data_IF_001785030895
#
_entry.id   IF_001785030895
#
_cell.length_a   1.000
_cell.length_b   1.000
_cell.length_c   1.000
_cell.angle_alpha   90.00
_cell.angle_beta   90.00
_cell.angle_gamma   90.00
#
_symmetry.space_group_name_H-M   'P 1'
#
loop_
_entity.id
_entity.type
_entity.pdbx_description
1 polymer ?
#
# COMPACT_ATOMS: atom_id res chain seq x y z
N UNK A 1 11.26 15.14 -11.01
CA UNK A 1 11.14 15.09 -9.62
C UNK A 1 12.90 14.30 -9.30
N UNK A 2 13.45 14.66 -8.07
CA UNK A 2 14.68 14.41 -7.72
C UNK A 2 14.18 12.87 -7.27
N UNK A 3 15.18 12.10 -7.70
CA UNK A 3 15.83 10.40 -7.09
C UNK A 3 16.18 10.82 -5.73
N UNK A 4 16.72 11.55 -5.43
CA UNK A 4 17.87 11.54 -4.21
C UNK A 4 17.36 12.55 -3.68
N UNK A 5 17.60 12.64 -1.73
CA UNK A 5 17.12 13.21 -0.69
C UNK A 5 17.85 14.55 -0.70
N UNK A 6 17.37 15.37 0.04
CA UNK A 6 18.10 16.50 0.22
C UNK A 6 18.94 15.87 1.39
N UNK A 7 20.23 16.94 1.20
CA UNK A 7 21.52 16.93 1.95
C UNK A 7 21.95 18.34 2.34
N UNK A 8 23.05 18.32 3.11
CA UNK A 8 23.95 19.42 3.59
C UNK A 8 24.99 18.83 4.03
N UNK A 9 25.58 19.80 3.26
CA UNK A 9 27.74 20.04 3.61
C UNK A 9 28.26 21.28 4.63
N UNK A 10 28.70 20.74 5.95
CA UNK A 10 28.90 22.11 6.77
C UNK A 10 29.77 21.45 7.68
N UNK A 11 30.93 21.95 7.94
CA UNK A 11 31.65 21.64 9.73
C UNK A 11 32.54 20.18 9.17
N UNK A 12 32.48 19.82 7.95
CA UNK A 12 32.98 18.54 7.38
C UNK A 12 32.06 17.29 7.65
N UNK A 13 30.95 17.55 7.90
CA UNK A 13 29.70 17.05 8.14
C UNK A 13 28.86 16.79 7.01
N UNK A 14 28.44 15.91 6.53
CA UNK A 14 27.62 15.32 5.30
C UNK A 14 26.39 14.50 5.87
N UNK A 15 25.24 15.48 5.61
CA UNK A 15 23.96 14.86 6.84
C UNK A 15 22.77 15.32 5.72
N UNK A 16 21.81 13.95 5.67
CA UNK A 16 21.42 13.28 4.81
C UNK A 16 19.48 13.53 5.43
N UNK A 17 18.72 14.30 4.87
CA UNK A 17 17.03 13.84 5.75
C UNK A 17 16.41 13.23 4.74
N UNK A 18 16.22 11.84 5.39
CA UNK A 18 15.62 10.61 5.15
C UNK A 18 14.48 11.23 5.42
N UNK A 19 13.41 10.22 4.78
CA UNK A 19 11.66 10.38 4.88
C UNK A 19 11.82 9.37 5.69
N UNK A 20 10.54 9.78 7.17
CA UNK A 20 10.65 8.63 8.26
C UNK A 20 9.21 7.76 7.73
N UNK A 21 8.46 8.27 7.12
CA UNK A 21 7.17 7.16 6.27
C UNK A 21 7.10 7.08 5.04
N UNK A 22 5.87 6.08 4.51
CA UNK A 22 5.37 6.31 3.44
C UNK A 22 4.92 7.12 3.02
N UNK A 23 4.46 8.26 3.42
CA UNK A 23 3.86 9.23 2.52
C UNK A 23 4.64 10.74 2.61
N UNK A 24 6.00 10.67 2.98
CA UNK A 24 7.02 11.74 2.76
C UNK A 24 7.68 11.07 1.25
N UNK A 25 7.52 9.77 0.37
CA UNK A 25 8.44 9.42 -0.36
C UNK A 25 7.63 9.98 -1.11
N UNK A 26 8.19 11.04 -2.76
CA UNK A 26 7.85 11.44 -3.54
C UNK A 26 7.53 9.82 -4.69
N UNK A 27 6.80 10.20 -5.82
CA UNK A 27 6.61 8.88 -6.74
C UNK A 27 7.54 8.73 -7.63
N UNK A 28 8.95 9.27 -7.96
CA UNK A 28 10.47 8.18 -8.39
C UNK A 28 10.41 7.46 -7.06
N UNK A 29 10.51 7.92 -5.83
CA UNK A 29 11.30 6.95 -4.63
C UNK A 29 10.20 6.13 -3.79
N UNK A 30 9.11 6.60 -4.12
CA UNK A 30 7.69 5.08 -4.20
C UNK A 30 8.02 3.90 -5.14
N UNK A 31 8.32 4.56 -6.32
CA UNK A 31 8.08 3.33 -7.40
C UNK A 31 9.87 2.59 -7.13
N UNK A 32 10.31 3.29 -6.40
CA UNK A 32 12.10 2.48 -6.21
C UNK A 32 11.66 1.63 -5.09
N UNK A 33 11.24 2.40 -4.07
CA UNK A 33 11.02 1.41 -2.99
C UNK A 33 10.12 0.01 -3.42
N UNK A 34 9.51 -0.17 -4.08
CA UNK A 34 8.14 -0.81 -4.06
C UNK A 34 9.06 -1.89 -5.62
N UNK A 35 10.03 -1.41 -5.95
CA UNK A 35 10.81 -2.35 -7.06
C UNK A 35 11.75 -3.33 -6.17
N UNK A 36 12.49 -2.94 -5.14
CA UNK A 36 13.12 -2.82 -4.22
C UNK A 36 12.81 -4.28 -3.27
N UNK A 37 11.34 -3.59 -2.66
CA UNK A 37 11.11 -4.71 -1.85
C UNK A 37 10.60 -6.05 -2.76
N UNK A 38 10.38 -5.97 -3.97
CA UNK A 38 9.31 -7.14 -4.63
C UNK A 38 10.91 -8.06 -5.16
N UNK A 39 12.31 -7.27 -5.12
CA UNK A 39 13.25 -8.10 -5.58
C UNK A 39 13.90 -8.76 -4.53
N UNK A 40 14.33 -8.18 -3.32
CA UNK A 40 15.06 -8.37 -2.50
C UNK A 40 14.48 -8.35 -0.95
N UNK A 41 14.69 -9.30 -0.51
CA UNK A 41 14.51 -9.57 1.14
C UNK A 41 15.12 -8.18 1.93
N UNK A 42 14.17 -7.87 2.92
CA UNK A 42 14.39 -6.46 3.62
C UNK A 42 15.79 -5.86 4.03
N UNK A 43 16.72 -6.49 4.70
CA UNK A 43 17.98 -5.89 4.60
C UNK A 43 18.40 -5.58 3.27
N UNK A 44 18.73 -6.26 2.48
CA UNK A 44 19.44 -5.85 1.07
C UNK A 44 18.49 -4.80 0.34
N UNK A 45 16.61 -4.56 0.37
CA UNK A 45 16.14 -3.28 -0.21
C UNK A 45 16.58 -2.49 0.25
N UNK A 46 16.48 -2.33 1.79
CA UNK A 46 17.04 -1.12 2.99
C UNK A 46 17.99 -1.02 2.17
N UNK A 47 19.16 -1.19 2.01
CA UNK A 47 20.32 -1.14 1.35
C UNK A 47 20.40 -0.39 -0.05
N UNK A 48 19.77 -0.97 -0.69
CA UNK A 48 19.40 -0.20 -2.13
C UNK A 48 18.64 0.88 -2.24
N UNK A 49 17.53 0.82 -1.29
CA UNK A 49 17.09 2.11 -0.77
C UNK A 49 18.01 3.52 -0.38
N UNK A 50 18.82 3.42 0.76
CA UNK A 50 19.69 3.99 1.13
C UNK A 50 20.83 4.43 0.42
N UNK A 51 21.19 3.95 -0.52
CA UNK A 51 22.51 4.01 -1.50
C UNK A 51 21.65 4.92 -2.71
N UNK A 52 20.59 4.31 -3.02
CA UNK A 52 19.90 5.13 -3.97
C UNK A 52 19.54 6.52 -3.33
N UNK A 53 18.57 6.67 -2.56
CA UNK A 53 18.41 8.06 -2.00
C UNK A 53 19.85 8.87 -1.82
N UNK A 54 20.58 8.28 -0.75
CA UNK A 54 21.62 9.36 -0.26
C UNK A 54 22.50 9.79 -1.82
N UNK A 55 22.86 8.83 -2.37
CA UNK A 55 23.42 8.92 -4.16
C UNK A 55 24.81 8.56 -3.99
N UNK A 56 25.08 8.37 -2.88
CA UNK A 56 26.72 7.62 -2.12
C UNK A 56 26.68 6.07 -3.55
N UNK A 57 28.16 6.44 -3.85
CA UNK A 57 28.73 5.15 -4.39
C UNK A 57 29.60 4.75 -3.82
N UNK A 58 29.52 3.38 -3.35
CA UNK A 58 30.95 2.06 -3.18
C UNK A 58 31.74 2.32 -4.34
N UNK A 59 32.68 2.38 -4.06
CA UNK A 59 34.47 2.17 -4.61
C UNK A 59 34.99 0.92 -4.32
N UNK A 60 35.49 0.78 -3.01
CA UNK A 60 36.37 -0.61 -2.84
C UNK A 60 36.08 -0.71 -1.47
N UNK A 61 36.04 -2.11 -0.88
CA UNK A 61 36.17 -2.28 0.59
C UNK A 61 37.73 -1.82 1.41
N UNK A 62 37.96 -1.16 2.19
CA UNK A 62 39.12 -1.70 2.94
C UNK A 62 38.86 -1.63 4.55
N UNK A 63 40.06 -1.55 4.98
CA UNK A 63 40.14 -2.29 6.53
C UNK A 63 39.69 -1.62 7.75
N UNK A 64 38.56 -0.32 7.02
CA UNK A 64 38.16 -0.05 7.96
C UNK A 64 36.39 0.31 7.69
N UNK A 65 36.19 -0.25 6.66
CA UNK A 65 34.86 -0.66 6.14
C UNK A 65 34.63 0.01 4.64
N UNK A 66 33.73 0.87 3.87
CA UNK A 66 33.32 1.12 2.50
C UNK A 66 34.46 2.04 2.38
N UNK A 67 35.13 2.43 1.01
CA UNK A 67 35.52 3.66 0.27
C UNK A 67 34.23 4.23 -0.12
N UNK A 68 33.57 5.11 -0.05
CA UNK A 68 32.54 6.01 -0.69
C UNK A 68 33.09 7.16 -1.43
N UNK A 69 31.73 7.61 -2.04
CA UNK A 69 32.17 8.98 -3.08
C UNK A 69 30.63 9.17 -2.95
N UNK A 70 30.96 10.45 -2.50
CA UNK A 70 29.15 11.32 -2.86
C UNK A 70 29.63 12.68 -3.70
N UNK A 71 28.63 13.00 -4.64
CA UNK A 71 29.49 14.40 -5.25
C UNK A 71 28.07 15.35 -4.62
N UNK A 72 28.96 16.32 -4.40
CA UNK A 72 28.42 17.55 -3.99
C UNK A 72 27.68 18.56 -5.20
N UNK A 73 28.50 18.77 -6.05
CA UNK A 73 28.03 19.03 -7.25
C UNK A 73 29.10 18.74 -8.61
N UNK A 74 28.69 19.65 -9.90
CA UNK A 74 29.39 19.01 -10.97
C UNK A 74 31.02 19.08 -10.65
N UNK A 75 31.91 19.59 -10.37
CA UNK A 75 33.22 20.08 -9.90
C UNK A 75 33.73 19.24 -8.45
N UNK A 76 32.67 19.05 -7.25
CA UNK A 76 33.29 18.75 -6.11
C UNK A 76 32.71 17.10 -5.60
N UNK A 77 33.51 16.17 -5.23
CA UNK A 77 33.21 14.96 -5.39
C UNK A 77 33.79 14.33 -3.61
N UNK A 78 33.39 14.40 -2.65
CA UNK A 78 33.65 14.00 -1.37
C UNK A 78 33.62 12.38 -1.30
N UNK A 79 35.12 12.09 -0.79
CA UNK A 79 35.76 10.85 -0.10
C UNK A 79 35.69 10.35 0.90
N UNK A 80 35.26 9.46 1.60
CA UNK A 80 35.18 8.96 2.65
C UNK A 80 34.85 7.31 3.19
N UNK A 81 35.27 7.18 4.52
CA UNK A 81 34.82 5.56 5.18
C UNK A 81 33.71 5.52 5.19
N UNK A 82 32.92 4.67 4.94
CA UNK A 82 31.28 4.06 5.84
C UNK A 82 31.59 3.10 6.59
N UNK A 83 31.53 3.15 7.70
CA UNK A 83 31.59 2.30 8.34
C UNK A 83 30.41 0.94 8.27
N UNK A 84 30.59 -0.01 9.05
CA UNK A 84 29.18 -1.25 8.93
C UNK A 84 28.57 -0.73 9.80
N UNK A 85 28.74 -0.45 11.14
CA UNK A 85 27.46 -0.12 12.23
C UNK A 85 27.39 1.27 11.62
N UNK A 86 27.83 2.49 10.71
CA UNK A 86 26.98 3.44 9.95
C UNK A 86 25.54 2.81 9.32
N UNK A 87 26.55 2.07 8.67
CA UNK A 87 25.21 1.74 7.18
C UNK A 87 24.04 0.94 8.38
N UNK A 88 24.22 0.09 9.09
CA UNK A 88 23.14 -0.44 9.86
C UNK A 88 22.24 0.44 11.07
N UNK A 89 22.74 1.46 11.45
CA UNK A 89 21.90 2.52 11.89
C UNK A 89 21.64 3.26 11.14
N UNK A 90 22.16 3.60 9.66
CA UNK A 90 21.05 4.36 8.92
C UNK A 90 19.77 3.82 8.49
N UNK A 91 20.32 2.22 8.14
CA UNK A 91 19.75 1.06 7.66
C UNK A 91 18.21 1.34 8.63
N UNK A 92 17.58 1.84 9.85
CA UNK A 92 16.84 2.07 11.18
C UNK A 92 15.87 2.69 10.77
N UNK A 93 16.63 3.91 10.06
CA UNK A 93 15.79 5.33 9.70
C UNK A 93 14.50 4.66 8.28
N UNK A 94 15.04 3.75 7.72
CA UNK A 94 14.50 3.22 6.44
C UNK A 94 13.40 2.13 7.28
N UNK A 95 12.95 1.65 8.15
CA UNK A 95 12.51 0.71 8.60
C UNK A 95 10.91 0.75 8.46
N UNK A 96 10.20 1.54 8.47
CA UNK A 96 9.24 1.74 7.72
C UNK A 96 8.67 0.87 6.37
N UNK A 97 10.09 0.86 5.56
CA UNK A 97 9.72 0.15 4.38
C UNK A 97 8.92 -1.29 4.51
N UNK A 98 9.57 -1.85 5.54
CA UNK A 98 8.99 -2.94 5.86
C UNK A 98 7.95 -3.18 7.11
N UNK A 99 7.27 -2.28 7.49
CA UNK A 99 6.05 -2.20 8.34
C UNK A 99 4.85 -2.13 7.48
N UNK A 100 3.67 -2.89 7.81
CA UNK A 100 2.70 -2.41 7.03
C UNK A 100 2.10 -1.19 7.27
N UNK A 101 1.66 -0.21 6.26
CA UNK A 101 1.90 0.87 6.21
C UNK A 101 0.38 0.81 6.47
N UNK A 102 -0.49 2.17 7.67
CA UNK A 102 -1.55 2.11 8.17
C UNK A 102 -2.22 3.29 7.29
N UNK A 103 -1.54 3.88 6.47
CA UNK A 103 -2.33 4.79 5.50
C UNK A 103 -2.04 4.89 4.35
N UNK A 104 -3.17 5.19 3.11
CA UNK A 104 -2.80 4.58 1.99
C UNK A 104 -2.34 5.34 1.17
N UNK A 105 -1.25 5.01 0.63
CA UNK A 105 -0.18 5.27 -0.17
C UNK A 105 0.28 4.26 -1.84
N UNK A 106 0.17 5.41 -2.87
CA UNK A 106 0.10 4.67 -4.04
C UNK A 106 0.93 5.15 -5.03
N UNK A 107 0.83 4.67 -6.55
CA UNK A 107 2.17 5.25 -7.63
C UNK A 107 0.17 5.84 -8.38
N UNK A 108 0.83 7.18 -8.43
CA UNK A 108 -0.03 8.25 -9.18
C UNK A 108 -0.37 7.58 -10.79
N UNK A 109 0.67 6.86 -11.17
CA UNK A 109 0.48 6.31 -12.64
C UNK A 109 1.26 4.95 -13.16
N UNK A 110 -0.08 3.98 -13.76
CA UNK A 110 0.79 2.60 -13.63
C UNK A 110 0.25 2.70 -15.08
N UNK A 111 1.28 2.16 -15.84
CA UNK A 111 1.05 1.45 -17.41
C UNK A 111 0.48 2.21 -18.23
N UNK A 112 0.36 3.65 -18.13
CA UNK A 112 -0.45 5.00 -18.59
C UNK A 112 -1.69 5.17 -18.09
N UNK A 113 -1.86 4.49 -17.17
CA UNK A 113 -3.27 5.03 -16.53
C UNK A 113 -3.30 5.76 -15.26
N UNK A 114 -4.09 6.08 -14.89
CA UNK A 114 -4.01 7.04 -13.46
C UNK A 114 -4.95 6.25 -12.06
N UNK A 115 -4.10 6.36 -11.28
CA UNK A 115 -4.79 5.57 -9.95
C UNK A 115 -6.13 6.77 -9.78
N UNK A 116 -7.76 5.91 -9.13
CA UNK A 116 -8.55 6.27 -8.65
C UNK A 116 -7.73 7.33 -7.36
N UNK A 117 -8.97 8.10 -6.51
CA UNK A 117 -8.58 8.45 -4.93
C UNK A 117 -7.46 7.58 -4.20
N UNK A 118 -7.21 8.14 -3.84
CA UNK A 118 -5.81 7.29 -2.64
C UNK A 118 -7.10 6.72 -1.47
N UNK A 119 -8.07 7.44 -1.15
CA UNK A 119 -8.87 6.69 -0.15
C UNK A 119 -10.29 6.10 -0.35
N UNK A 120 -10.30 6.07 -2.09
CA UNK A 120 -11.74 5.22 -2.59
C UNK A 120 -12.75 6.31 -2.67
N UNK A 121 -12.32 7.56 -2.21
CA UNK A 121 -13.64 8.38 -2.64
C UNK A 121 -14.07 8.38 -4.01
N UNK A 122 -15.60 8.26 -4.22
CA UNK A 122 -16.23 8.41 -5.50
C UNK A 122 -15.92 6.32 -6.04
N UNK A 123 -15.40 5.80 -5.80
CA UNK A 123 -15.54 4.20 -5.72
C UNK A 123 -16.81 3.57 -5.69
N UNK A 124 -17.65 3.08 -6.37
CA UNK A 124 -18.93 2.24 -6.20
C UNK A 124 -18.69 1.29 -5.25
N UNK A 125 -19.53 0.88 -4.34
CA UNK A 125 -19.88 0.16 -3.52
C UNK A 125 -19.43 -1.26 -4.21
N UNK A 126 -20.24 -1.71 -5.32
CA UNK A 126 -20.01 -2.73 -6.24
C UNK A 126 -18.75 -2.90 -7.05
N UNK A 127 -17.77 -1.60 -7.38
CA UNK A 127 -16.14 -1.73 -7.91
C UNK A 127 -15.55 -1.56 -6.19
N UNK A 128 -16.26 -1.58 -4.96
CA UNK A 128 -14.94 -1.75 -3.95
C UNK A 128 -15.63 -3.22 -4.05
N UNK A 129 -16.45 -4.17 -3.28
CA UNK A 129 -16.81 -5.50 -3.45
C UNK A 129 -15.71 -6.64 -4.26
N UNK A 130 -16.01 -5.97 -5.72
CA UNK A 130 -15.23 -6.65 -6.73
C UNK A 130 -13.68 -6.72 -6.73
N UNK A 131 -12.79 -5.09 -5.89
CA UNK A 131 -12.15 -5.29 -5.74
C UNK A 131 -11.49 -5.82 -4.47
N UNK A 132 -12.20 -6.17 -3.07
CA UNK A 132 -12.19 -6.90 -2.39
C UNK A 132 -11.97 -8.78 -2.93
N UNK A 133 -12.77 -8.69 -3.47
CA UNK A 133 -13.30 -10.24 -3.88
C UNK A 133 -11.64 -10.60 -4.87
N UNK A 134 -11.47 -10.01 -5.73
CA UNK A 134 -9.79 -10.06 -6.67
C UNK A 134 -8.39 -9.52 -5.90
N UNK A 135 -8.82 -9.09 -4.66
CA UNK A 135 -7.88 -8.55 -3.32
C UNK A 135 -7.53 -10.42 -2.57
N UNK A 136 -9.06 -10.92 -2.30
CA UNK A 136 -8.96 -12.11 -1.43
C UNK A 136 -8.75 -13.34 -2.27
N UNK A 137 -8.86 -13.25 -3.59
CA UNK A 137 -8.67 -14.74 -4.60
C UNK A 137 -7.08 -14.34 -4.90
N UNK A 138 -6.64 -13.05 -4.64
CA UNK A 138 -5.10 -13.17 -4.96
C UNK A 138 -4.27 -13.58 -3.66
N UNK A 139 -4.65 -13.76 -2.38
CA UNK A 139 -4.23 -14.07 -1.04
C UNK A 139 -4.08 -14.92 -1.20
N UNK A 140 -5.19 -15.90 -1.50
CA UNK A 140 -5.18 -17.39 -1.34
C UNK A 140 -4.67 -18.25 -2.67
N UNK A 141 -5.04 -17.78 -3.97
CA UNK A 141 -4.49 -18.15 -4.82
C UNK A 141 -2.78 -17.98 -5.39
N UNK A 142 -2.33 -16.79 -5.02
CA UNK A 142 -1.52 -15.95 -5.86
C UNK A 142 -1.24 -16.00 -7.27
N UNK A 143 -2.24 -15.93 -7.66
CA UNK A 143 -2.75 -15.98 -8.92
C UNK A 143 -2.62 -14.69 -9.39
N UNK A 144 -1.27 -14.15 -10.03
CA UNK A 144 -1.06 -12.23 -10.42
C UNK A 144 -2.32 -11.72 -11.22
N UNK A 145 -3.38 -13.05 -12.38
CA UNK A 145 -4.46 -12.34 -13.03
C UNK A 145 -5.47 -12.15 -12.24
N UNK A 146 -5.54 -11.90 -10.84
CA UNK A 146 -6.36 -11.13 -9.99
C UNK A 146 -5.51 -10.25 -9.42
N UNK A 147 -4.15 -9.64 -9.40
CA UNK A 147 -4.20 -8.30 -9.00
C UNK A 147 -4.12 -7.51 -10.50
N UNK A 148 -4.11 -8.05 -12.07
CA UNK A 148 -4.40 -7.62 -12.84
C UNK A 148 -6.10 -6.89 -12.73
N UNK A 149 -7.06 -7.41 -12.36
CA UNK A 149 -8.40 -7.13 -12.17
C UNK A 149 -8.23 -6.14 -11.01
N UNK A 150 -8.13 -6.14 -9.85
CA UNK A 150 -7.93 -5.21 -9.13
C UNK A 150 -7.03 -4.03 -9.27
N UNK A 151 -5.98 -4.04 -10.22
CA UNK A 151 -5.40 -2.67 -11.01
C UNK A 151 -6.46 -2.23 -11.98
N UNK A 152 -7.31 -3.24 -12.23
CA UNK A 152 -8.43 -2.67 -13.83
C UNK A 152 -9.30 -1.80 -12.91
N UNK A 153 -9.70 -1.87 -11.76
CA UNK A 153 -10.60 -1.07 -10.81
C UNK A 153 -10.17 0.29 -10.23
N UNK A 154 -8.46 -0.15 -9.88
CA UNK A 154 -7.92 1.04 -9.13
C UNK A 154 -7.58 2.04 -10.27
N UNK A 155 -7.20 1.63 -11.09
CA UNK A 155 -6.26 2.48 -12.71
C UNK A 155 -7.01 2.48 -13.82
N UNK A 156 -7.66 3.90 -13.84
CA UNK A 156 -8.37 4.04 -15.03
C UNK A 156 -7.93 4.70 -16.20
N UNK A 157 -8.43 4.43 -17.10
CA UNK A 157 -7.94 5.61 -18.48
C UNK A 157 -8.43 7.09 -18.07
N UNK A 158 -7.38 7.89 -18.85
CA UNK A 158 -7.29 9.53 -18.63
C UNK A 158 -8.68 9.90 -19.48
N UNK A 159 -9.98 10.64 -19.09
CA UNK A 159 -10.94 11.15 -20.10
C UNK A 159 -10.20 12.20 -21.03
N UNK A 160 -9.80 12.34 -21.97
CA UNK A 160 -9.02 13.07 -23.32
C UNK A 160 -7.80 12.83 -23.56
N UNK A 161 -7.25 11.56 -22.57
CA UNK A 161 -5.89 11.58 -23.41
C UNK A 161 -6.16 10.23 -24.26
N UNK A 162 -5.89 10.77 -26.28
CA UNK A 162 -5.49 10.21 -26.88
C UNK A 162 -4.30 9.22 -26.74
N UNK A 163 -4.53 7.91 -26.72
CA UNK A 163 -3.79 6.33 -26.17
C UNK A 163 -2.57 6.88 -26.61
N UNK A 164 -1.61 7.65 -25.92
CA UNK A 164 0.30 7.62 -26.58
C UNK A 164 0.37 6.43 -26.31
N UNK A 165 1.02 6.13 -27.84
CA UNK A 165 1.66 4.83 -28.25
C UNK A 165 2.79 3.70 -27.51
N UNK A 166 2.47 4.98 -26.24
CA UNK A 166 3.56 4.54 -25.23
C UNK A 166 3.09 3.91 -24.13
N UNK A 167 1.78 4.33 -24.25
CA UNK A 167 0.71 3.72 -22.70
C UNK A 167 0.08 2.45 -23.29
N UNK A 168 -0.27 2.04 -24.99
CA UNK A 168 -0.52 1.05 -25.61
C UNK A 168 0.81 0.44 -25.74
N UNK A 169 2.09 0.72 -25.56
CA UNK A 169 3.44 -0.74 -25.00
C UNK A 169 3.91 -0.45 -24.22
N UNK A 170 3.28 0.13 -23.07
CA UNK A 170 3.98 0.04 -21.54
C UNK A 170 3.05 -1.63 -20.84
N UNK A 171 4.24 -2.52 -21.03
CA UNK A 171 3.81 -3.50 -19.93
C UNK A 171 4.28 -3.37 -18.64
N UNK A 172 2.66 -3.65 -17.76
CA UNK A 172 2.84 -3.58 -16.36
C UNK A 172 4.05 -4.51 -15.84
N UNK A 173 5.00 -4.22 -15.16
CA UNK A 173 5.86 -4.55 -14.45
C UNK A 173 5.12 -5.28 -13.04
N UNK A 174 6.13 -6.46 -12.83
CA UNK A 174 5.15 -7.09 -11.50
C UNK A 174 5.28 -6.60 -10.17
N UNK A 175 6.59 -5.30 -9.74
CA UNK A 175 6.46 -4.69 -8.62
C UNK A 175 5.36 -3.30 -8.61
N UNK A 176 4.89 -3.19 -10.12
CA UNK A 176 3.96 -2.14 -9.74
C UNK A 176 2.36 -2.85 -9.59
N UNK A 177 2.27 -4.18 -9.66
CA UNK A 177 0.70 -4.92 -9.24
C UNK A 177 1.38 -5.51 -7.88
N UNK A 178 2.46 -5.54 -7.42
CA UNK A 178 2.59 -5.89 -5.72
C UNK A 178 2.44 -4.10 -5.17
N UNK A 179 2.73 -3.27 -5.99
CA UNK A 179 2.29 -2.08 -4.96
C UNK A 179 1.00 -1.84 -5.52
N UNK A 180 -0.09 -2.43 -6.10
CA UNK A 180 -1.41 -1.99 -6.10
C UNK A 180 -1.93 -2.95 -5.05
N UNK A 181 -1.19 -4.12 -4.39
CA UNK A 181 -1.50 -5.10 -3.74
C UNK A 181 -1.13 -4.39 -2.02
N UNK A 182 -0.21 -3.44 -1.96
CA UNK A 182 0.32 -3.16 -0.68
C UNK A 182 -0.74 -1.64 -0.52
N UNK A 183 -1.56 -1.35 -1.65
CA UNK A 183 -1.97 0.17 -1.32
C UNK A 183 -3.30 -0.17 -0.98
N UNK A 184 -4.16 -1.66 -1.84
CA UNK A 184 -5.40 -2.03 -0.96
C UNK A 184 -5.04 -3.04 0.44
N UNK A 185 -4.28 -3.47 0.45
CA UNK A 185 -4.06 -3.78 1.90
C UNK A 185 -3.71 -2.54 3.29
N UNK A 186 -3.20 -1.73 2.49
CA UNK A 186 -2.81 -0.43 3.38
C UNK A 186 -4.78 -0.10 3.36
N UNK A 187 -5.38 0.36 2.48
CA UNK A 187 -6.68 1.20 2.76
C UNK A 187 -7.24 0.02 3.90
N UNK A 188 -7.18 -1.61 3.33
CA UNK A 188 -7.93 -1.92 4.50
C UNK A 188 -7.89 -1.81 6.18
N UNK A 189 -6.15 -1.87 6.58
CA UNK A 189 -5.62 -1.27 7.52
C UNK A 189 -6.31 0.32 8.07
N UNK A 190 -5.98 1.03 7.01
CA UNK A 190 -7.26 2.07 7.16
C UNK A 190 -8.88 2.29 7.55
N UNK A 191 -9.54 1.43 6.73
CA UNK A 191 -10.78 1.18 6.70
C UNK A 191 -11.16 0.42 8.25
N UNK A 192 -10.21 -0.61 8.63
CA UNK A 192 -10.43 -0.86 10.60
C UNK A 192 -10.30 -0.02 11.20
N UNK A 193 -9.34 1.19 11.06
CA UNK A 193 -9.33 2.01 12.35
C UNK A 193 -10.69 2.66 11.80
N UNK A 194 -11.12 3.43 10.56
CA UNK A 194 -12.49 4.35 10.83
C UNK A 194 -13.94 3.45 10.89
N UNK A 195 -13.82 2.43 10.41
CA UNK A 195 -15.14 1.33 10.70
C UNK A 195 -15.00 0.07 11.56
N UNK A 196 -14.65 0.17 12.73
CA UNK A 196 -14.28 -0.38 13.80
C UNK A 196 -15.19 -1.25 14.38
N UNK A 197 -16.73 -0.92 14.22
CA UNK A 197 -17.98 -1.85 14.61
C UNK A 197 -17.96 -2.85 13.60
N UNK A 198 -17.51 -2.59 12.21
CA UNK A 198 -18.27 -3.33 10.98
C UNK A 198 -16.76 -4.63 10.62
N UNK A 199 -15.61 -3.70 11.01
CA UNK A 199 -14.07 -4.69 10.67
C UNK A 199 -13.69 -4.94 12.22
N UNK A 200 -14.73 -5.66 12.93
CA UNK A 200 -14.19 -6.31 13.78
C UNK A 200 -13.38 -7.92 13.56
N UNK A 201 -11.88 -7.97 14.68
CA UNK A 201 -11.01 -9.46 14.27
C UNK A 201 -11.96 -10.62 14.35
N UNK A 202 -11.58 -11.53 13.93
CA UNK A 202 -12.20 -12.72 13.59
C UNK A 202 -11.65 -13.29 14.78
N UNK A 203 -12.60 -13.62 15.96
CA UNK A 203 -12.35 -14.79 17.03
C UNK A 203 -12.53 -16.23 16.67
N UNK A 204 -10.82 -16.80 16.12
CA UNK A 204 -10.70 -17.88 15.70
C UNK A 204 -10.54 -18.57 17.11
N UNK A 205 -11.05 -19.98 16.95
CA UNK A 205 -10.79 -21.05 17.98
C UNK A 205 -9.46 -21.43 17.88
N UNK A 206 -8.49 -21.52 18.67
CA UNK A 206 -7.54 -22.16 18.73
C UNK A 206 -7.13 -22.93 17.89
N UNK A 207 -7.95 -24.12 17.68
CA UNK A 207 -8.00 -25.39 16.97
C UNK A 207 -8.57 -25.77 15.75
N UNK A 208 -8.72 -24.38 14.98
CA UNK A 208 -8.77 -24.38 13.71
C UNK A 208 -7.41 -24.66 12.67
N UNK A 209 -7.01 -26.21 12.95
CA UNK A 209 -5.77 -26.65 11.96
C UNK A 209 -5.87 -25.73 10.31
N UNK A 210 -6.80 -25.45 9.67
CA UNK A 210 -6.83 -25.50 8.04
C UNK A 210 -7.43 -23.62 8.01
N UNK A 211 -6.75 -23.26 7.32
CA UNK A 211 -7.35 -21.75 6.72
C UNK A 211 -8.41 -22.22 6.02
N UNK A 212 -9.70 -21.87 6.34
CA UNK A 212 -11.39 -22.03 5.61
C UNK A 212 -10.80 -21.57 4.54
N UNK A 213 -11.38 -21.54 2.96
CA UNK A 213 -11.53 -20.77 2.38
C UNK A 213 -12.48 -19.39 2.91
N UNK A 214 -12.19 -17.82 2.41
CA UNK A 214 -13.39 -17.55 2.82
C UNK A 214 -14.44 -17.58 2.39
N UNK A 215 -15.91 -17.20 2.83
CA UNK A 215 -17.08 -16.95 1.98
C UNK A 215 -17.03 -16.12 1.56
N UNK A 216 -16.65 -15.68 0.51
CA UNK A 216 -16.25 -14.33 -0.42
C UNK A 216 -18.02 -14.05 -0.62
N UNK A 217 -18.57 -14.90 -1.10
CA UNK A 217 -19.87 -14.60 -2.06
C UNK A 217 -20.84 -14.55 -0.25
N UNK A 218 -21.16 -15.35 0.53
CA UNK A 218 -21.61 -15.30 1.48
C UNK A 218 -21.45 -13.90 2.36
N UNK A 219 -20.23 -13.32 2.30
CA UNK A 219 -20.07 -12.46 3.02
C UNK A 219 -20.31 -10.97 1.93
N UNK A 220 -20.08 -10.93 0.62
CA UNK A 220 -20.61 -9.85 0.13
C UNK A 220 -22.28 -9.80 0.21
N UNK A 221 -22.63 -11.03 0.07
CA UNK A 221 -24.52 -11.30 0.24
C UNK A 221 -25.24 -10.80 1.45
N UNK A 222 -24.54 -11.17 2.65
CA UNK A 222 -24.69 -10.33 4.34
C UNK A 222 -24.78 -9.03 4.37
N UNK A 223 -23.29 -8.37 3.45
CA UNK A 223 -23.24 -6.83 3.25
C UNK A 223 -24.57 -5.94 2.70
N UNK A 224 -24.93 -6.76 1.27
CA UNK A 224 -26.02 -5.88 0.66
C UNK A 224 -27.04 -6.43 1.17
N UNK A 225 -27.35 -7.96 1.73
CA UNK A 225 -28.52 -7.53 2.42
C UNK A 225 -28.74 -6.73 3.67
N UNK A 226 -28.00 -6.98 4.62
CA UNK A 226 -27.62 -5.62 5.92
C UNK A 226 -28.26 -4.27 4.95
N UNK A 227 -27.73 -3.67 4.22
CA UNK A 227 -27.93 -2.41 3.55
C UNK A 227 -29.25 -2.49 2.67
N UNK A 228 -29.67 -3.03 2.44
CA UNK A 228 -31.03 -2.82 2.05
C UNK A 228 -31.68 -3.32 2.64
N UNK A 229 -31.89 -4.04 3.83
CA UNK A 229 -32.86 -4.69 4.52
C UNK A 229 -33.49 -5.93 4.14
N UNK A 230 -32.93 -6.88 3.20
CA UNK A 230 -33.54 -7.87 2.51
C UNK A 230 -34.50 -7.31 1.01
N UNK A 231 -34.67 -5.92 1.16
CA UNK A 231 -35.54 -6.07 -0.20
C UNK A 231 -34.62 -5.72 -1.71
N UNK A 232 -34.92 -6.64 -2.26
CA UNK A 232 -34.28 -6.91 -3.45
C UNK A 232 -34.32 -5.87 -4.54
N UNK A 233 -35.39 -4.81 -3.92
CA UNK A 233 -35.41 -3.79 -5.02
C UNK A 233 -34.71 -2.30 -4.57
N UNK A 234 -33.56 -2.41 -3.73
CA UNK A 234 -33.20 -1.26 -3.46
C UNK A 234 -31.27 -1.91 -3.80
N UNK A 235 -31.40 -3.05 -4.54
CA UNK A 235 -29.43 -3.44 -4.39
C UNK A 235 -29.18 -2.98 -5.57
N UNK A 236 -29.52 -2.47 -6.68
CA UNK A 236 -29.11 -1.58 -7.51
C UNK A 236 -28.91 0.25 -6.73
N UNK A 237 -28.97 0.17 -6.24
CA UNK A 237 -29.34 1.90 -5.64
C UNK A 237 -27.94 1.62 -4.75
N UNK A 238 -27.86 0.63 -3.77
CA UNK A 238 -26.87 0.00 -2.63
C UNK A 238 -25.37 0.03 -3.64
N UNK A 239 -25.45 -0.73 -4.43
CA UNK A 239 -24.07 -1.26 -5.38
C UNK A 239 -23.58 0.12 -6.02
N UNK A 240 -24.35 0.80 -6.59
CA UNK A 240 -23.91 2.27 -7.05
C UNK A 240 -23.55 3.23 -5.82
N UNK A 241 -24.18 3.16 -4.72
CA UNK A 241 -23.79 4.14 -4.12
C UNK A 241 -21.83 3.92 -3.71
N UNK A 242 -21.60 5.19 -2.98
CA UNK A 242 -20.18 5.67 -2.62
C UNK A 242 -19.75 4.52 -1.64
N UNK A 243 -18.60 3.75 -1.70
CA UNK A 243 -18.26 3.04 -0.83
C UNK A 243 -17.92 3.56 0.68
N UNK A 244 -17.53 4.77 0.77
CA UNK A 244 -17.34 5.11 1.88
C UNK A 244 -19.17 5.43 2.77
N UNK A 245 -19.75 5.40 2.00
CA UNK A 245 -21.12 6.18 2.40
C UNK A 245 -22.00 4.52 2.75
N UNK A 246 -21.80 3.65 2.19
CA UNK A 246 -22.11 1.70 2.53
C UNK A 246 -21.17 1.51 3.75
N UNK A 247 -19.95 1.94 3.42
CA UNK A 247 -19.43 1.25 5.13
C UNK A 247 -19.67 1.75 6.27
N UNK A 248 -20.31 3.11 5.72
CA UNK A 248 -20.36 3.72 7.02
C UNK A 248 -21.68 3.65 7.82
N UNK A 249 -22.50 3.45 6.90
CA UNK A 249 -23.96 2.52 7.10
C UNK A 249 -23.88 0.69 7.68
N UNK A 250 -22.67 0.31 6.92
CA UNK A 250 -22.92 -1.33 7.50
C UNK A 250 -22.04 -0.86 9.13
N UNK A 251 -21.47 -0.12 9.10
CA UNK A 251 -20.69 -0.12 10.39
C UNK A 251 -21.55 0.83 11.73
N UNK A 252 -22.31 1.61 11.18
CA UNK A 252 -23.00 1.63 12.19
C UNK A 252 -24.45 0.57 12.79
N UNK A 253 -24.94 -0.19 11.41
CA UNK A 253 -26.03 -0.96 11.73
C UNK A 253 -24.95 -1.86 12.76
N UNK A 254 -23.44 -2.17 12.58
CA UNK A 254 -23.13 -2.83 13.18
C UNK A 254 -22.32 -2.85 15.08
N UNK A 255 -22.85 -1.62 15.23
CA UNK A 255 -22.87 -0.83 16.20
C UNK A 255 -24.13 -0.92 17.01
N UNK A 256 -25.06 -0.98 16.14
CA UNK A 256 -26.24 -1.01 17.00
C UNK A 256 -26.87 -2.60 17.48
N UNK A 257 -26.39 -3.59 16.56
CA UNK A 257 -26.26 -4.91 16.93
C UNK A 257 -26.01 -5.15 17.88
N UNK A 258 -24.31 -4.30 18.28
CA UNK A 258 -23.85 -4.85 19.16
C UNK A 258 -24.51 -3.98 21.04
N UNK A 259 -24.99 -3.39 20.41
CA UNK A 259 -25.67 -2.26 21.71
C UNK A 259 -27.35 -2.92 21.86
N UNK A 260 -27.79 -3.79 21.19
CA UNK A 260 -28.71 -4.61 21.48
C UNK A 260 -28.43 -5.84 22.32
N UNK A 261 -27.56 -6.47 21.54
CA UNK A 261 -26.87 -7.70 22.36
C UNK A 261 -25.75 -7.36 24.31
N UNK A 262 -25.82 -6.25 24.16
CA UNK A 262 -25.26 -5.58 25.55
C UNK A 262 -26.36 -5.69 26.29
N UNK A 263 -27.01 -5.60 25.60
CA UNK A 263 -28.68 -4.88 26.76
C UNK A 263 -29.29 -6.18 27.28
N UNK A 264 -29.23 -6.97 26.02
CA UNK A 264 -30.29 -8.36 26.40
C UNK A 264 -29.04 -9.58 27.85
N UNK A 265 -27.72 -9.05 27.52
CA UNK A 265 -27.12 -10.06 28.20
C UNK A 265 -26.67 -9.29 29.69
N UNK A 266 -27.27 -7.89 29.46
CA UNK A 266 -26.82 -7.10 30.76
C UNK A 266 -28.68 -7.86 31.77
N UNK A 267 -29.22 -8.28 31.33
CA UNK A 267 -30.93 -8.22 31.78
C UNK A 267 -30.99 -10.30 32.30
N UNK A 268 -29.55 -10.63 32.35
CA UNK A 268 -29.15 -11.92 33.17
C UNK A 268 -28.66 -11.96 34.26
#
# INVERSE_FOLDING_TARGET
MRKTIPHTFGGRILDFRFPTSWQQLNQEQLRYVFLVITLFPPAKAKTYVFMRFTGIRVRKRVKGGWLCTFRLNWHKILRFILQDWQVRSFLRQIDFISEPNAYPVRLDKIGGRYAIDTMLHGLSFEDYLCCENHYQGYLYSQDISQLKSLYGFLYKKNPGARGSLKAAFSRIKEYELVSVFLWWGSVKLYFISLFPHFFQPFHRPADADQPELPDLMGAMNAQIRALTGGDVTKEKEVLQMDCWRALTELDAKAHDIQIIKSRQDGHK
#
